data_IF_344829865152
#
_entry.id   IF_344829865152
#
_cell.length_a   1.000
_cell.length_b   1.000
_cell.length_c   1.000
_cell.angle_alpha   90.00
_cell.angle_beta   90.00
_cell.angle_gamma   90.00
#
_symmetry.space_group_name_H-M   'P 1'
#
loop_
_entity.id
_entity.type
_entity.pdbx_description
1 polymer ?
#
# COMPACT_ATOMS: atom_id res chain seq x y z
N UNK A 1 9.82 -2.07 11.43
CA UNK A 1 8.59 -0.81 11.07
C UNK A 1 8.79 -0.56 9.68
N UNK A 2 10.45 -0.17 9.11
CA UNK A 2 10.24 -0.43 7.51
C UNK A 2 9.84 -1.67 6.58
N UNK A 3 10.78 -2.58 7.66
CA UNK A 3 10.51 -4.12 7.14
C UNK A 3 9.14 -4.33 6.85
N UNK A 4 8.21 -4.46 8.03
CA UNK A 4 6.60 -4.50 7.75
C UNK A 4 6.23 -3.72 6.72
N UNK A 5 6.64 -2.42 6.54
CA UNK A 5 5.85 -1.02 5.06
C UNK A 5 6.50 -1.84 4.16
N UNK A 6 7.72 -2.64 3.63
CA UNK A 6 7.95 -3.29 2.69
C UNK A 6 7.56 -4.35 2.52
N UNK A 7 7.23 -5.50 3.62
CA UNK A 7 6.06 -6.61 3.32
C UNK A 7 4.86 -6.18 3.00
N UNK A 8 4.61 -5.21 3.58
CA UNK A 8 2.75 -4.49 3.05
C UNK A 8 2.91 -4.12 1.59
N UNK A 9 4.04 -3.67 0.86
CA UNK A 9 4.34 -3.15 -0.22
C UNK A 9 4.11 -4.45 -0.83
N UNK A 10 5.09 -5.69 -0.62
CA UNK A 10 5.14 -6.66 -1.42
C UNK A 10 3.94 -7.77 -1.83
N UNK A 11 3.35 -7.88 -0.37
CA UNK A 11 2.13 -8.35 -0.38
C UNK A 11 0.73 -7.88 -1.63
N UNK A 12 0.69 -6.55 -1.25
CA UNK A 12 -0.01 -5.77 -1.88
C UNK A 12 -0.09 -5.92 -3.78
N UNK A 13 1.32 -6.00 -4.13
CA UNK A 13 1.52 -6.61 -5.43
C UNK A 13 1.77 -7.45 -5.65
N UNK A 14 1.53 -8.71 -5.16
CA UNK A 14 1.34 -10.39 -4.93
C UNK A 14 0.16 -10.49 -5.13
N UNK A 15 -0.88 -9.88 -4.01
CA UNK A 15 -2.38 -10.05 -4.26
C UNK A 15 -3.04 -9.36 -5.33
N UNK A 16 -2.02 -7.80 -5.97
CA UNK A 16 -2.76 -7.73 -6.77
C UNK A 16 -2.68 -7.99 -8.03
N UNK A 17 -1.46 -8.82 -8.55
CA UNK A 17 -0.87 -9.52 -9.61
C UNK A 17 -1.65 -10.93 -9.94
N UNK A 18 -2.14 -11.87 -8.41
CA UNK A 18 -3.18 -12.78 -8.49
C UNK A 18 -4.31 -12.54 -8.65
N UNK A 19 -5.06 -11.57 -8.01
CA UNK A 19 -6.49 -11.18 -8.49
C UNK A 19 -6.65 -10.92 -10.04
N UNK A 20 -5.83 -10.27 -10.76
CA UNK A 20 -5.65 -9.79 -12.24
C UNK A 20 -5.61 -11.31 -12.80
N UNK A 21 -4.81 -11.72 -12.79
CA UNK A 21 -3.97 -13.45 -13.32
C UNK A 21 -5.26 -14.52 -13.80
N UNK A 22 -6.34 -14.39 -11.81
CA UNK A 22 -7.21 -15.19 -12.09
C UNK A 22 -8.57 -14.41 -12.71
N UNK A 23 -8.83 -13.46 -13.10
CA UNK A 23 -9.26 -12.96 -13.40
C UNK A 23 -10.92 -12.92 -12.26
N UNK A 24 -10.42 -12.66 -11.04
CA UNK A 24 -10.79 -12.38 -9.78
C UNK A 24 -11.87 -10.95 -9.68
N UNK A 25 -11.69 -10.03 -10.74
CA UNK A 25 -11.55 -8.58 -10.41
C UNK A 25 -11.68 -8.60 -11.75
N UNK A 26 -12.82 -7.73 -12.40
CA UNK A 26 -12.86 -7.61 -13.79
C UNK A 26 -12.23 -6.45 -14.49
N UNK A 27 -11.68 -6.80 -15.86
CA UNK A 27 -11.12 -6.23 -16.45
C UNK A 27 -11.75 -4.87 -16.89
N UNK A 28 -12.70 -4.65 -17.01
CA UNK A 28 -13.96 -4.53 -18.01
C UNK A 28 -14.19 -2.70 -17.61
N UNK A 29 -13.04 -2.56 -16.61
CA UNK A 29 -13.56 -0.60 -16.09
C UNK A 29 -12.84 0.22 -16.96
N UNK A 30 -13.44 1.43 -17.33
CA UNK A 30 -12.97 2.69 -17.69
C UNK A 30 -11.54 3.58 -17.39
N UNK A 31 -11.40 3.09 -16.39
CA UNK A 31 -10.05 3.80 -15.56
C UNK A 31 -8.85 2.90 -15.59
N UNK A 32 -8.75 1.99 -16.55
CA UNK A 32 -6.99 1.07 -16.33
C UNK A 32 -7.48 0.10 -15.71
N UNK A 33 -7.07 -0.74 -15.65
CA UNK A 33 -6.63 -2.32 -15.04
C UNK A 33 -6.52 -1.87 -13.22
N UNK A 34 -8.32 -2.21 -12.59
CA UNK A 34 -8.43 -2.37 -11.13
C UNK A 34 -6.92 -2.69 -10.61
N UNK A 35 -6.97 -3.79 -11.00
CA UNK A 35 -5.72 -5.22 -10.32
C UNK A 35 -4.23 -3.94 -10.34
N UNK A 36 -4.10 -3.47 -11.27
CA UNK A 36 -2.86 -2.51 -11.91
C UNK A 36 -2.34 -1.09 -10.85
N UNK A 37 -3.74 -1.18 -10.35
CA UNK A 37 -3.80 0.68 -9.18
C UNK A 37 -3.49 -0.30 -7.96
N UNK A 38 -3.52 -1.64 -7.88
CA UNK A 38 -3.19 -2.22 -6.19
C UNK A 38 -1.77 -2.29 -6.28
N UNK A 39 -1.31 -2.72 -7.76
CA UNK A 39 0.50 -3.02 -8.08
C UNK A 39 0.93 -1.58 -7.47
N UNK A 40 0.38 -0.27 -8.20
CA UNK A 40 0.80 0.89 -8.44
C UNK A 40 0.76 1.12 -6.80
N UNK A 41 -0.05 1.01 -6.02
CA UNK A 41 -0.20 1.02 -4.40
C UNK A 41 0.60 0.62 -3.39
N UNK A 42 0.84 -0.93 -4.05
CA UNK A 42 1.84 -1.65 -3.45
C UNK A 42 3.62 -1.13 -3.59
N UNK A 43 3.33 -0.22 -4.51
CA UNK A 43 5.28 -0.14 -5.43
C UNK A 43 5.34 1.39 -4.38
N UNK A 44 3.84 2.29 -4.13
CA UNK A 44 4.23 3.61 -3.38
C UNK A 44 4.05 3.29 -2.16
N UNK A 45 4.10 2.06 -1.15
CA UNK A 45 4.28 1.35 0.33
C UNK A 45 5.68 1.21 0.22
N UNK A 46 6.34 0.99 -0.59
CA UNK A 46 7.46 0.00 -0.44
C UNK A 46 8.68 1.28 -0.83
N UNK A 47 8.07 2.41 -1.88
CA UNK A 47 9.13 3.57 -1.65
C UNK A 47 8.77 4.77 -0.62
N UNK A 48 7.57 4.82 0.49
CA UNK A 48 7.61 5.20 0.96
C UNK A 48 8.14 4.30 2.76
N UNK A 49 7.94 3.44 2.20
CA UNK A 49 9.08 2.08 3.29
C UNK A 49 10.48 2.98 3.52
N UNK A 50 11.28 3.02 2.24
CA UNK A 50 12.32 3.36 1.98
C UNK A 50 12.46 5.12 2.67
N UNK A 51 11.40 5.55 2.45
CA UNK A 51 11.74 7.18 2.89
C UNK A 51 11.46 7.08 4.58
N UNK A 52 10.93 6.02 5.03
CA UNK A 52 10.84 6.35 6.56
C UNK A 52 12.09 7.19 7.44
N UNK A 53 13.33 6.69 7.02
CA UNK A 53 14.19 7.43 7.82
C UNK A 53 14.71 8.93 7.08
N UNK A 54 14.56 8.98 6.26
CA UNK A 54 15.10 10.16 5.70
C UNK A 54 13.83 11.23 6.20
N UNK A 55 12.69 11.33 5.36
CA UNK A 55 11.59 12.15 5.48
C UNK A 55 10.63 11.14 6.11
N UNK A 56 10.02 11.42 7.46
CA UNK A 56 8.92 10.71 8.24
C UNK A 56 7.35 11.16 7.70
N UNK A 57 7.26 12.77 7.48
CA UNK A 57 6.48 13.43 6.47
C UNK A 57 6.00 13.30 5.37
N UNK A 58 6.94 13.00 4.38
CA UNK A 58 6.45 11.86 3.26
C UNK A 58 6.11 10.84 3.05
N UNK A 59 7.34 9.99 3.94
CA UNK A 59 6.66 8.23 4.35
C UNK A 59 5.40 8.51 4.98
N UNK A 60 4.86 8.99 5.80
CA UNK A 60 3.63 8.88 6.40
C UNK A 60 2.55 9.22 5.22
N UNK A 61 2.56 10.21 4.43
CA UNK A 61 1.81 10.55 3.24
C UNK A 61 1.73 9.72 2.38
N UNK A 62 2.84 8.81 2.02
CA UNK A 62 2.93 8.05 1.27
C UNK A 62 2.67 6.21 1.74
N UNK A 63 2.49 6.22 2.63
CA UNK A 63 2.16 5.38 3.37
C UNK A 63 0.31 5.22 3.15
N UNK A 64 -0.27 6.58 3.38
CA UNK A 64 -1.61 6.84 3.63
C UNK A 64 -2.14 6.48 2.30
N UNK A 65 -1.29 7.15 1.28
CA UNK A 65 -2.00 7.14 -0.22
C UNK A 65 -1.90 5.38 -0.57
N UNK A 66 -1.18 4.84 -0.10
CA UNK A 66 -0.92 3.59 -1.18
C UNK A 66 -2.07 2.37 0.04
N UNK A 67 -2.22 2.97 1.13
CA UNK A 67 -3.69 2.10 2.20
C UNK A 67 -5.30 2.39 1.34
N UNK A 68 -4.95 3.81 1.30
CA UNK A 68 -6.45 4.19 0.06
C UNK A 68 -6.39 4.09 -0.89
N UNK A 69 -5.52 3.70 -1.74
CA UNK A 69 -5.45 3.35 -3.27
C UNK A 69 -5.51 1.75 -3.40
N UNK A 70 -4.87 1.03 -2.45
CA UNK A 70 -4.96 -0.34 -2.34
C UNK A 70 -6.11 -1.05 -2.44
N UNK A 71 -7.41 -0.27 -1.09
CA UNK A 71 -8.59 -0.76 -1.19
C UNK A 71 -9.48 -0.70 -1.92
N UNK A 72 -9.38 1.09 -2.67
CA UNK A 72 -9.66 1.58 -3.80
C UNK A 72 -9.89 0.33 -5.02
N UNK A 73 -8.43 -0.09 -5.43
CA UNK A 73 -8.03 -1.08 -5.93
C UNK A 73 -8.75 -2.37 -6.15
N UNK A 74 -8.70 -3.61 -4.90
CA UNK A 74 -9.04 -4.37 -5.21
C UNK A 74 -10.04 -4.75 -3.99
N UNK A 75 -10.33 -3.89 -3.22
CA UNK A 75 -11.39 -4.28 -2.40
C UNK A 75 -11.20 -4.93 -0.91
N UNK A 76 -12.01 -6.02 -0.92
CA UNK A 76 -11.74 -6.52 0.81
C UNK A 76 -10.14 -7.58 0.81
N UNK A 77 -9.45 -7.54 -0.62
CA UNK A 77 -8.42 -8.29 -1.07
C UNK A 77 -7.26 -7.81 -0.40
N UNK A 78 -7.02 -6.25 -0.68
CA UNK A 78 -5.83 -5.71 0.26
C UNK A 78 -6.21 -4.98 1.29
N UNK A 79 -6.90 -5.97 2.33
CA UNK A 79 -7.45 -5.41 3.70
C UNK A 79 -5.99 -5.73 4.67
N UNK A 80 -5.53 -6.85 3.89
CA UNK A 80 -4.23 -7.58 4.86
C UNK A 80 -2.76 -6.73 4.66
N UNK A 81 -2.20 -6.56 2.89
CA UNK A 81 -1.86 -5.15 2.60
C UNK A 81 -1.96 -3.99 3.58
N UNK A 82 -2.85 -4.00 3.68
CA UNK A 82 -3.58 -2.57 4.04
C UNK A 82 -3.17 -2.38 6.01
N UNK A 83 -3.25 -3.61 6.01
CA UNK A 83 -3.53 -3.17 7.93
C UNK A 83 -2.04 -3.66 8.47
N UNK A 84 -1.25 -4.34 7.36
CA UNK A 84 0.18 -4.21 7.90
C UNK A 84 0.70 -2.92 7.66
N UNK A 85 0.61 -1.96 6.54
CA UNK A 85 0.87 -0.65 5.86
C UNK A 85 0.69 0.37 7.25
N UNK A 86 -0.86 0.07 7.72
CA UNK A 86 -1.22 1.19 8.94
C UNK A 86 -0.10 0.82 10.14
N UNK A 87 0.19 0.07 10.66
CA UNK A 87 0.91 -0.04 11.56
C UNK A 87 2.13 0.77 11.51
N UNK A 88 3.28 1.22 10.46
CA UNK A 88 4.68 1.67 10.25
C UNK A 88 3.49 3.21 10.48
N UNK A 89 2.59 3.42 9.69
CA UNK A 89 1.83 4.83 8.93
C UNK A 89 1.91 5.40 10.69
N UNK A 90 1.13 4.77 11.75
CA UNK A 90 0.71 5.03 12.96
C UNK A 90 2.02 5.48 13.84
N UNK A 91 2.97 3.81 14.20
CA UNK A 91 4.53 4.81 14.65
C UNK A 91 5.22 5.97 14.13
N UNK A 92 4.98 6.06 12.74
CA UNK A 92 5.28 7.27 12.07
C UNK A 92 4.65 8.86 12.67
N UNK A 93 3.73 8.82 13.02
CA UNK A 93 2.76 9.91 13.03
C UNK A 93 2.89 10.34 14.65
N UNK A 94 2.98 9.05 15.35
CA UNK A 94 3.24 9.55 17.01
C UNK A 94 5.06 9.61 17.36
N UNK A 95 5.69 9.16 16.33
CA UNK A 95 6.78 9.53 16.51
C UNK A 95 7.37 11.00 16.28
N UNK A 96 6.23 11.72 15.63
CA UNK A 96 6.34 13.05 15.31
C UNK A 96 5.73 14.15 16.44
N UNK A 97 4.43 13.54 17.41
CA UNK A 97 4.18 14.15 18.37
C UNK A 97 5.18 14.07 19.35
N UNK A 98 6.29 13.59 19.83
CA UNK A 98 6.97 13.45 20.17
C UNK A 98 8.35 14.48 20.39
N UNK A 99 8.40 14.95 19.40
CA UNK A 99 9.36 15.73 18.95
C UNK A 99 9.23 17.44 18.89
#
# INVERSE_FOLDING_TARGET
MRTLATLSGVLGIVISLFCQLFAIIDDSYTFGNIGFLGVISGVIAIVGANLMKRNKKYAASLLLVSCVTGIIAISYFYILPSLFTVFPLVTLIRSKENK
#
